data_IF_987129254605
#
_entry.id   IF_987129254605
#
_cell.length_a   1.000
_cell.length_b   1.000
_cell.length_c   1.000
_cell.angle_alpha   90.00
_cell.angle_beta   90.00
_cell.angle_gamma   90.00
#
_symmetry.space_group_name_H-M   'P 1'
#
loop_
_entity.id
_entity.type
_entity.pdbx_description
1 polymer ?
#
# COMPACT_ATOMS: atom_id res chain seq x y z
N UNK A 1 -6.57 0.26 27.74
CA UNK A 1 -6.25 -0.44 26.96
C UNK A 1 -6.04 0.36 25.28
N UNK A 2 -5.12 0.02 24.51
CA UNK A 2 -5.10 0.52 23.13
C UNK A 2 -6.26 -0.21 22.29
N UNK A 3 -6.84 0.33 21.38
CA UNK A 3 -7.49 -0.47 20.44
C UNK A 3 -6.33 -1.34 19.51
N UNK A 4 -6.60 -2.85 19.35
CA UNK A 4 -5.33 -3.37 18.99
C UNK A 4 -4.51 -3.64 19.39
N UNK A 5 -3.99 -3.34 21.13
CA UNK A 5 -3.20 -3.89 21.80
C UNK A 5 -3.52 -5.54 21.93
N UNK A 6 -2.09 -6.08 21.62
CA UNK A 6 -2.23 -7.50 21.48
C UNK A 6 -1.10 -7.68 22.54
N UNK A 7 -0.88 -7.13 22.99
CA UNK A 7 0.89 -7.41 24.34
C UNK A 7 1.49 -6.39 24.74
N UNK A 8 2.08 -6.82 25.73
CA UNK A 8 3.35 -6.00 26.22
C UNK A 8 4.80 -6.52 26.84
N UNK A 9 5.77 -6.23 25.95
CA UNK A 9 7.13 -7.18 26.65
C UNK A 9 8.43 -5.58 26.94
N UNK A 10 8.94 -5.89 27.98
CA UNK A 10 9.69 -5.20 28.31
C UNK A 10 9.44 -3.46 28.13
N UNK A 11 8.30 -3.30 28.25
CA UNK A 11 7.69 -1.75 28.42
C UNK A 11 7.29 -1.31 26.98
N UNK A 12 7.21 -2.10 26.10
CA UNK A 12 7.46 -1.68 24.57
C UNK A 12 5.42 -2.08 24.26
N UNK A 13 4.87 -2.15 23.87
CA UNK A 13 3.18 -2.44 23.33
C UNK A 13 3.34 -2.40 22.11
N UNK A 14 2.88 -3.46 21.77
CA UNK A 14 2.56 -4.31 20.47
C UNK A 14 0.98 -3.83 19.70
N UNK A 15 0.58 -2.93 19.02
CA UNK A 15 -0.51 -2.98 18.85
C UNK A 15 -0.70 -3.34 17.28
N UNK A 16 -1.78 -4.31 16.99
CA UNK A 16 -2.31 -4.71 15.38
C UNK A 16 -3.72 -3.73 15.09
N UNK A 17 -2.87 -3.29 14.04
CA UNK A 17 -4.35 -2.47 12.99
C UNK A 17 -4.31 -2.54 11.69
N UNK A 18 -5.79 -2.61 11.37
CA UNK A 18 -5.56 -2.68 9.63
C UNK A 18 -5.66 -1.41 8.88
N UNK A 19 -4.90 -0.38 9.52
CA UNK A 19 -4.22 0.72 9.08
C UNK A 19 -2.86 0.90 8.94
N UNK A 20 -2.10 -0.56 9.11
CA UNK A 20 -1.13 -0.62 9.27
C UNK A 20 -0.50 -1.02 7.30
N UNK A 21 0.17 -0.18 6.89
CA UNK A 21 0.65 -0.42 4.94
C UNK A 21 1.44 -1.35 5.05
N UNK A 22 0.41 -2.34 3.79
CA UNK A 22 1.21 -3.27 3.49
C UNK A 22 1.73 -3.19 2.32
N UNK A 23 2.93 -3.37 1.41
CA UNK A 23 3.56 -3.25 0.37
C UNK A 23 3.21 -3.82 -0.26
N UNK A 24 2.12 -4.45 -1.11
CA UNK A 24 1.82 -5.62 -2.05
C UNK A 24 1.46 -4.98 -3.38
N UNK A 25 2.72 -6.33 -4.42
CA UNK A 25 2.55 -5.75 -5.92
C UNK A 25 1.55 -6.66 -5.92
N UNK A 26 0.33 -6.37 -7.09
CA UNK A 26 -0.60 -7.06 -7.48
C UNK A 26 -0.13 -8.21 -8.77
N UNK A 27 -0.90 -9.21 -9.05
CA UNK A 27 -0.89 -10.15 -10.21
C UNK A 27 -0.66 -9.75 -11.20
N UNK A 28 0.77 -10.19 -11.85
CA UNK A 28 1.40 -9.25 -13.02
C UNK A 28 0.25 -9.62 -14.09
N UNK A 29 -1.09 -10.83 -14.17
CA UNK A 29 -2.27 -11.18 -15.16
C UNK A 29 -3.22 -11.30 -13.98
N UNK A 30 -4.38 -11.53 -14.76
CA UNK A 30 -5.32 -11.47 -14.30
C UNK A 30 -5.58 -13.03 -13.55
N UNK A 31 -4.68 -13.95 -13.42
CA UNK A 31 -4.72 -15.34 -13.17
C UNK A 31 -3.33 -16.30 -12.79
N UNK A 32 -2.07 -15.33 -13.18
CA UNK A 32 -1.00 -15.41 -12.59
C UNK A 32 -0.36 -14.15 -12.40
N UNK A 33 0.59 -14.96 -10.94
CA UNK A 33 1.22 -13.79 -10.28
C UNK A 33 2.77 -13.30 -10.77
N UNK A 34 3.15 -14.32 -11.27
CA UNK A 34 4.30 -14.35 -12.41
C UNK A 34 4.34 -14.55 -14.01
N UNK A 35 5.50 -14.19 -14.46
CA UNK A 35 5.33 -14.74 -16.38
C UNK A 35 6.80 -15.80 -16.00
N UNK A 36 6.97 -16.11 -17.38
CA UNK A 36 8.50 -16.59 -17.85
C UNK A 36 9.10 -16.16 -18.60
N UNK A 37 10.11 -16.12 -18.74
CA UNK A 37 11.14 -14.94 -20.19
C UNK A 37 11.07 -16.30 -21.13
N UNK A 38 10.71 -16.11 -22.15
CA UNK A 38 10.62 -17.12 -23.53
C UNK A 38 12.56 -16.51 -24.26
N UNK A 39 12.30 -15.54 -24.43
CA UNK A 39 13.85 -14.86 -24.64
C UNK A 39 13.85 -13.13 -24.79
N UNK A 40 14.77 -12.51 -25.04
CA UNK A 40 15.13 -10.82 -24.70
C UNK A 40 16.15 -10.58 -26.11
N UNK A 41 15.53 -9.28 -26.20
CA UNK A 41 16.39 -8.86 -27.63
C UNK A 41 15.83 -7.09 -27.60
N UNK A 42 17.13 -6.46 -27.60
CA UNK A 42 16.75 -4.71 -27.57
C UNK A 42 15.56 -4.32 -26.58
N UNK A 43 15.72 -4.70 -24.94
CA UNK A 43 14.78 -3.99 -24.59
C UNK A 43 13.28 -4.74 -24.49
N UNK A 44 12.89 -5.80 -25.56
CA UNK A 44 11.59 -6.60 -25.36
C UNK A 44 12.31 -8.27 -25.17
N UNK A 45 11.47 -8.18 -23.97
CA UNK A 45 11.17 -9.39 -23.18
C UNK A 45 9.80 -10.19 -24.10
N UNK A 46 10.28 -11.39 -24.70
CA UNK A 46 9.05 -12.39 -24.80
C UNK A 46 9.10 -13.29 -24.07
N UNK A 47 7.76 -13.30 -23.49
CA UNK A 47 7.03 -14.25 -22.88
C UNK A 47 6.82 -15.61 -22.91
N UNK A 48 6.59 -16.67 -22.14
CA UNK A 48 6.67 -18.17 -22.01
C UNK A 48 4.41 -17.90 -22.16
N UNK A 49 4.31 -17.62 -21.36
CA UNK A 49 2.88 -17.45 -21.62
C UNK A 49 1.96 -16.54 -22.72
N UNK A 50 0.74 -16.62 -22.80
CA UNK A 50 -0.10 -16.13 -23.40
C UNK A 50 -0.74 -15.22 -22.44
N UNK A 51 -0.44 -13.52 -23.44
CA UNK A 51 -0.72 -12.54 -22.49
C UNK A 51 -2.16 -12.04 -23.68
N UNK A 52 -3.20 -11.50 -22.51
CA UNK A 52 -4.93 -10.53 -22.89
C UNK A 52 -4.56 -8.80 -23.12
N UNK A 53 -5.16 -8.95 -24.18
CA UNK A 53 -5.00 -7.12 -24.51
C UNK A 53 -5.66 -6.40 -22.87
N UNK A 54 -6.63 -6.81 -21.88
CA UNK A 54 -6.67 -6.44 -20.82
C UNK A 54 -4.92 -6.37 -19.88
N UNK A 55 -4.39 -7.65 -19.79
CA UNK A 55 -3.57 -7.70 -19.10
C UNK A 55 -2.13 -7.02 -19.40
N UNK A 56 -2.20 -7.23 -21.17
CA UNK A 56 -0.88 -5.98 -21.54
C UNK A 56 -1.31 -4.72 -21.36
N UNK A 57 -2.34 -4.23 -21.52
CA UNK A 57 -2.83 -2.94 -21.10
C UNK A 57 -2.83 -2.76 -19.85
N UNK A 58 -2.90 -3.27 -18.77
CA UNK A 58 -2.46 -3.31 -17.15
C UNK A 58 -1.34 -2.93 -16.82
N UNK A 59 -0.45 -4.32 -17.44
CA UNK A 59 1.10 -3.95 -17.29
C UNK A 59 1.94 -2.99 -17.61
N UNK A 60 1.48 -1.85 -18.60
CA UNK A 60 2.03 -0.61 -18.57
C UNK A 60 2.41 0.42 -17.66
N UNK A 61 3.16 0.80 -17.76
CA UNK A 61 3.87 1.62 -16.45
C UNK A 61 4.40 1.11 -15.07
N UNK A 62 4.02 -0.53 -15.20
CA UNK A 62 4.27 -1.27 -13.94
C UNK A 62 5.35 -1.99 -13.50
N UNK A 63 6.25 -2.30 -12.37
CA UNK A 63 7.36 -1.96 -12.46
C UNK A 63 7.50 -4.36 -12.25
N UNK A 64 8.45 -4.73 -13.02
CA UNK A 64 8.64 -5.65 -13.18
C UNK A 64 10.47 -6.50 -12.27
N UNK A 65 10.26 -7.39 -12.05
CA UNK A 65 11.88 -7.57 -11.28
C UNK A 65 11.87 -8.76 -12.06
N UNK A 66 13.43 -8.93 -12.97
CA UNK A 66 13.86 -10.21 -13.55
C UNK A 66 15.43 -10.29 -13.29
N UNK A 67 15.51 -11.23 -13.19
CA UNK A 67 17.33 -11.74 -12.61
C UNK A 67 17.64 -10.85 -11.58
N UNK A 68 16.35 -10.66 -10.72
CA UNK A 68 16.89 -9.50 -9.44
C UNK A 68 17.07 -7.91 -9.95
N UNK A 69 16.73 -7.94 -10.88
CA UNK A 69 16.92 -6.21 -11.67
C UNK A 69 15.35 -5.73 -11.72
N UNK A 70 15.26 -4.70 -11.25
CA UNK A 70 13.77 -3.44 -11.43
C UNK A 70 13.86 -3.13 -12.74
N UNK A 71 13.01 -3.02 -13.24
CA UNK A 71 12.33 -2.28 -14.70
C UNK A 71 11.23 -1.98 -14.77
N UNK A 72 10.79 -0.92 -15.71
CA UNK A 72 9.63 -0.26 -16.00
C UNK A 72 9.41 -0.56 -17.02
N UNK A 73 8.08 -1.28 -17.29
CA UNK A 73 7.14 -1.68 -18.64
C UNK A 73 7.42 -0.24 -18.92
N UNK A 74 7.52 -0.03 -20.37
CA UNK A 74 7.36 1.00 -21.17
C UNK A 74 5.74 0.49 -22.12
N UNK A 75 5.61 -0.40 -22.58
CA UNK A 75 4.84 -1.52 -23.18
C UNK A 75 4.53 -2.87 -23.36
N UNK A 76 3.10 -3.25 -23.23
CA UNK A 76 3.06 -4.70 -23.20
C UNK A 76 2.48 -5.31 -24.69
N UNK A 77 2.37 -5.70 -25.62
CA UNK A 77 1.69 -6.19 -26.91
C UNK A 77 1.14 -7.96 -26.20
N UNK A 78 -0.33 -8.19 -26.02
CA UNK A 78 -0.87 -9.44 -25.82
C UNK A 78 -0.55 -10.26 -27.42
N UNK A 79 -0.82 -11.78 -26.86
CA UNK A 79 -0.03 -12.55 -28.03
C UNK A 79 -0.53 -13.91 -27.32
N UNK A 80 -0.63 -14.91 -28.45
CA UNK A 80 -0.61 -16.19 -27.63
C UNK A 80 0.75 -16.80 -26.87
N UNK A 81 0.86 -17.86 -26.25
CA UNK A 81 2.01 -18.46 -25.79
C UNK A 81 3.62 -18.54 -26.47
N UNK A 82 4.41 -17.44 -26.24
CA UNK A 82 5.69 -17.37 -26.81
C UNK A 82 6.14 -16.51 -27.91
N UNK A 83 4.66 -15.62 -27.65
CA UNK A 83 5.10 -14.65 -28.87
C UNK A 83 4.25 -13.20 -28.62
N UNK A 84 3.96 -13.31 -27.22
CA UNK A 84 3.43 -12.15 -26.19
C UNK A 84 4.67 -11.24 -25.98
N UNK A 85 5.34 -9.66 -25.73
CA UNK A 85 6.18 -9.52 -25.71
C UNK A 85 5.41 -8.00 -24.17
N UNK A 86 6.74 -7.66 -23.69
CA UNK A 86 6.96 -6.88 -22.21
C UNK A 86 7.96 -5.90 -23.18
N UNK A 87 8.13 -4.80 -23.38
CA UNK A 87 9.35 -3.86 -23.28
C UNK A 87 9.80 -3.26 -21.69
N UNK A 88 10.28 -3.03 -22.05
CA UNK A 88 11.08 -2.40 -20.79
C UNK A 88 11.87 -0.95 -20.85
N UNK A 89 11.55 -0.19 -20.13
CA UNK A 89 12.42 1.10 -20.23
C UNK A 89 13.83 1.37 -20.30
N UNK A 90 14.39 0.76 -19.63
CA UNK A 90 15.93 0.80 -18.69
C UNK A 90 16.28 -0.02 -20.17
N UNK A 91 18.00 0.39 -20.23
CA UNK A 91 19.30 -1.08 -20.58
C UNK A 91 19.24 -1.98 -19.80
N UNK A 92 19.06 -2.70 -19.60
CA UNK A 92 19.47 -3.97 -19.06
C UNK A 92 21.52 -3.76 -18.69
N UNK A 93 21.83 -3.87 -17.20
CA UNK A 93 23.23 -4.05 -16.92
C UNK A 93 23.25 -5.75 -17.60
N UNK A 94 22.43 -6.80 -16.56
CA UNK A 94 22.21 -7.93 -17.39
C UNK A 94 21.15 -7.94 -17.92
N UNK A 95 21.92 -9.20 -19.45
CA UNK A 95 20.09 -8.92 -20.84
C UNK A 95 19.47 -9.98 -19.59
N UNK A 96 17.96 -10.25 -19.72
CA UNK A 96 16.97 -11.73 -19.27
C UNK A 96 17.31 -12.72 -20.27
N UNK A 97 17.44 -13.53 -19.49
CA UNK A 97 17.79 -14.89 -19.62
C UNK A 97 16.25 -15.50 -20.35
N UNK A 98 16.23 -16.74 -20.98
CA UNK A 98 14.96 -17.54 -21.26
C UNK A 98 15.12 -18.54 -19.84
N UNK A 99 13.75 -18.75 -19.55
CA UNK A 99 13.52 -19.34 -18.42
C UNK A 99 13.80 -18.22 -17.19
N UNK A 100 13.95 -16.98 -17.19
CA UNK A 100 14.15 -16.51 -15.79
C UNK A 100 12.61 -15.88 -15.65
N UNK A 101 11.95 -15.82 -14.40
CA UNK A 101 11.04 -15.29 -13.70
C UNK A 101 10.92 -14.03 -13.57
N UNK A 102 9.94 -13.22 -14.01
CA UNK A 102 9.28 -12.00 -14.17
C UNK A 102 8.47 -11.90 -12.98
N UNK A 103 8.61 -11.55 -11.92
CA UNK A 103 7.70 -11.09 -10.69
C UNK A 103 7.33 -9.34 -10.83
N UNK A 104 6.16 -9.32 -10.35
CA UNK A 104 5.87 -8.07 -10.10
C UNK A 104 6.53 -7.17 -8.97
N UNK A 105 6.95 -6.21 -9.68
CA UNK A 105 7.71 -5.13 -9.03
C UNK A 105 7.82 -3.68 -8.42
N UNK A 106 6.60 -4.02 -7.72
CA UNK A 106 5.77 -2.67 -6.73
C UNK A 106 5.96 -3.16 -4.76
N UNK A 107 6.75 -4.12 -4.53
CA UNK A 107 6.73 -4.63 -3.67
C UNK A 107 8.60 -5.00 -3.55
N UNK A 108 8.19 -6.11 -2.32
CA UNK A 108 9.74 -6.71 -1.65
C UNK A 108 10.58 -7.41 -2.88
N UNK A 109 11.58 -8.35 -2.86
CA UNK A 109 12.11 -8.98 -3.39
C UNK A 109 10.94 -10.55 -3.96
N UNK A 110 11.00 -10.53 -5.31
CA UNK A 110 10.24 -11.57 -6.03
C UNK A 110 8.31 -11.05 -6.01
N UNK A 111 8.51 -9.86 -5.70
CA UNK A 111 6.80 -9.15 -5.53
C UNK A 111 6.48 -9.81 -4.43
N UNK A 112 7.39 -10.06 -2.97
CA UNK A 112 6.87 -10.44 -1.67
C UNK A 112 5.65 -9.13 -1.16
N UNK A 113 5.22 -9.42 -0.20
CA UNK A 113 4.47 -8.19 0.66
C UNK A 113 5.26 -7.69 1.66
N UNK A 114 5.68 -6.58 1.92
CA UNK A 114 6.36 -6.13 2.67
C UNK A 114 5.39 -5.04 3.60
N UNK A 115 5.72 -5.32 5.23
CA UNK A 115 5.20 -5.15 6.28
C UNK A 115 5.65 -3.77 6.52
N UNK A 116 5.21 -2.61 6.79
CA UNK A 116 5.47 -1.48 7.70
C UNK A 116 5.26 -1.60 9.00
N UNK A 117 5.95 -1.90 9.66
CA UNK A 117 5.92 -1.98 11.52
C UNK A 117 6.45 -0.17 11.92
N UNK A 118 5.50 0.38 12.84
CA UNK A 118 6.26 1.66 12.90
C UNK A 118 6.42 1.48 14.45
N UNK A 119 7.56 2.14 14.69
CA UNK A 119 8.31 2.19 16.19
C UNK A 119 7.86 3.53 16.46
N UNK A 120 7.59 3.79 17.63
CA UNK A 120 7.43 4.72 18.08
C UNK A 120 8.02 5.07 19.56
N UNK A 121 8.59 5.92 19.67
CA UNK A 121 9.50 5.93 20.83
C UNK A 121 8.84 6.69 21.99
N UNK A 122 8.69 6.25 23.76
CA UNK A 122 8.60 7.45 24.08
C UNK A 122 8.74 8.94 24.43
N UNK A 123 8.02 9.97 24.21
CA UNK A 123 7.85 11.38 23.88
C UNK A 123 8.57 12.03 22.50
N UNK A 124 8.18 10.80 21.37
CA UNK A 124 8.67 11.33 20.08
C UNK A 124 7.69 11.94 19.42
N UNK A 125 6.24 12.15 19.80
CA UNK A 125 5.54 13.02 19.76
C UNK A 125 4.72 13.44 21.27
N UNK A 126 4.65 14.92 21.02
CA UNK A 126 3.61 15.68 22.33
C UNK A 126 2.21 15.61 21.36
N UNK A 127 1.32 15.46 22.13
CA UNK A 127 -0.38 16.00 21.96
C UNK A 127 -0.73 16.86 22.88
N UNK A 128 -1.46 18.05 22.58
CA UNK A 128 -1.95 19.19 23.10
C UNK A 128 -3.23 18.61 24.27
N UNK A 129 -3.53 19.23 25.46
CA UNK A 129 -4.52 19.26 26.07
C UNK A 129 -5.04 20.43 26.36
N UNK A 130 -6.02 21.05 25.99
CA UNK A 130 -6.59 22.10 26.62
C UNK A 130 -7.79 22.21 27.51
N UNK A 131 -7.31 22.42 28.62
CA UNK A 131 -7.90 22.92 29.98
C UNK A 131 -9.61 23.62 30.26
N UNK A 132 -10.42 23.22 29.69
CA UNK A 132 -11.59 24.47 29.58
C UNK A 132 -12.15 24.53 28.71
N UNK A 133 -11.61 24.01 27.72
CA UNK A 133 -12.22 24.02 26.41
C UNK A 133 -11.94 23.52 25.10
N UNK A 134 -11.08 21.96 25.71
CA UNK A 134 -11.15 21.29 24.50
C UNK A 134 -11.66 20.50 23.68
N UNK A 135 -13.13 20.28 24.23
CA UNK A 135 -14.45 19.55 23.90
C UNK A 135 -15.56 20.07 23.92
N UNK A 136 -16.48 20.27 23.07
CA UNK A 136 -17.89 21.00 23.36
C UNK A 136 -18.83 20.07 22.57
N UNK A 137 -19.68 19.71 23.36
CA UNK A 137 -20.73 18.55 23.09
C UNK A 137 -21.97 19.82 22.88
N UNK A 138 -22.32 19.45 21.44
CA UNK A 138 -23.69 20.32 20.98
C UNK A 138 -24.72 20.07 20.44
N UNK A 139 -25.89 19.71 21.52
CA UNK A 139 -27.12 19.59 21.19
C UNK A 139 -27.82 20.43 20.70
N UNK A 140 -28.54 19.95 19.42
CA UNK A 140 -29.71 20.72 19.28
C UNK A 140 -31.52 19.88 19.35
N UNK A 141 -32.49 20.05 20.05
CA UNK A 141 -33.13 20.20 19.82
C UNK A 141 -34.28 19.27 19.01
N UNK A 142 -35.58 18.80 18.65
CA UNK A 142 -36.44 18.67 17.30
C UNK A 142 -36.39 20.59 17.21
N UNK A 143 -36.79 21.05 16.36
CA UNK A 143 -37.56 22.19 15.84
C UNK A 143 -36.34 23.36 16.45
N UNK A 144 -35.29 23.12 16.79
CA UNK A 144 -34.32 24.20 16.92
C UNK A 144 -33.92 25.17 15.78
N UNK A 145 -34.16 24.53 14.58
CA UNK A 145 -33.83 25.56 13.24
C UNK A 145 -35.38 26.73 12.88
N UNK A 146 -36.41 26.67 13.89
CA UNK A 146 -37.49 27.13 13.68
C UNK A 146 -38.71 27.21 12.67
N UNK A 147 -38.40 27.96 12.03
CA UNK A 147 -39.13 28.30 10.54
C UNK A 147 -38.78 27.46 9.54
N UNK A 148 -37.23 27.20 9.65
CA UNK A 148 -37.08 25.84 8.85
C UNK A 148 -37.00 24.49 8.95
N UNK A 149 -37.65 24.52 10.04
CA UNK A 149 -38.06 23.13 10.61
C UNK A 149 -39.36 23.35 11.12
N UNK A 150 -40.43 23.64 10.23
CA UNK A 150 -41.86 23.95 10.69
C UNK A 150 -42.53 22.74 11.53
N UNK A 151 -41.86 21.57 11.19
CA UNK A 151 -42.72 20.28 11.80
C UNK A 151 -42.20 19.42 13.21
N UNK A 152 -41.08 20.32 13.56
CA UNK A 152 -39.62 19.97 14.53
C UNK A 152 -39.53 18.26 14.21
N UNK A 153 -39.26 18.26 12.93
CA UNK A 153 -38.60 17.20 12.22
C UNK A 153 -37.26 16.71 12.37
N UNK A 154 -36.09 17.54 12.45
CA UNK A 154 -34.84 17.82 12.51
C UNK A 154 -34.12 18.14 14.16
N UNK A 155 -33.06 16.83 14.03
CA UNK A 155 -32.28 16.93 15.80
C UNK A 155 -31.20 17.16 14.44
N UNK A 156 -30.09 17.76 15.92
CA UNK A 156 -28.78 17.91 15.58
C UNK A 156 -27.81 17.70 16.95
N UNK A 157 -27.07 16.56 16.83
CA UNK A 157 -26.01 15.83 17.87
C UNK A 157 -24.55 16.30 16.91
N UNK A 158 -23.70 16.97 17.59
CA UNK A 158 -22.10 17.02 17.08
C UNK A 158 -21.59 17.32 18.25
N UNK A 159 -20.33 17.30 18.11
CA UNK A 159 -19.06 17.64 18.91
C UNK A 159 -18.00 18.68 18.26
N UNK A 160 -17.21 19.39 18.88
CA UNK A 160 -16.03 19.90 18.36
C UNK A 160 -15.03 19.65 18.99
N UNK A 161 -13.82 19.34 18.71
CA UNK A 161 -12.38 19.81 20.05
C UNK A 161 -11.36 20.05 19.32
N UNK A 162 -10.67 20.41 19.98
CA UNK A 162 -9.06 21.13 19.74
C UNK A 162 -8.37 20.09 20.07
N UNK A 163 -7.76 19.86 19.04
CA UNK A 163 -6.61 18.02 19.42
C UNK A 163 -5.40 19.04 18.34
N UNK A 164 -4.46 19.10 18.91
CA UNK A 164 -2.63 19.34 18.21
C UNK A 164 -1.95 18.03 18.33
N UNK A 165 -1.29 17.43 17.48
CA UNK A 165 -0.03 16.29 17.61
C UNK A 165 1.08 17.07 16.80
N UNK A 166 2.15 16.76 17.64
CA UNK A 166 3.27 17.37 17.09
C UNK A 166 4.38 16.36 17.28
N UNK A 167 5.73 16.11 16.18
CA UNK A 167 6.88 15.10 16.14
C UNK A 167 7.69 16.09 16.88
N UNK A 168 8.23 15.75 18.10
CA UNK A 168 8.78 16.41 18.95
C UNK A 168 10.53 16.19 18.79
N UNK A 169 10.48 14.56 18.44
CA UNK A 169 12.06 14.04 17.42
C UNK A 169 11.44 12.97 16.74
N UNK A 170 12.01 13.35 15.91
CA UNK A 170 11.48 12.47 14.57
C UNK A 170 12.35 11.06 14.77
N UNK A 171 13.48 11.31 14.99
CA UNK A 171 14.42 9.74 15.37
C UNK A 171 13.82 9.01 16.28
N UNK A 172 12.95 9.39 16.92
CA UNK A 172 12.44 7.97 17.79
C UNK A 172 11.04 7.72 17.06
N UNK A 173 10.70 8.01 15.91
CA UNK A 173 9.87 7.59 14.33
C UNK A 173 10.45 6.96 13.41
N UNK A 174 10.80 5.10 13.89
CA UNK A 174 11.29 4.61 12.56
C UNK A 174 10.32 3.56 12.16
N UNK A 175 10.10 3.61 10.85
CA UNK A 175 9.69 2.51 9.97
C UNK A 175 10.60 1.58 9.79
N UNK A 176 9.75 0.22 10.31
CA UNK A 176 10.87 -1.24 9.58
C UNK A 176 10.14 -1.58 8.74
N UNK A 177 10.86 -1.81 7.83
CA UNK A 177 10.07 -2.47 6.30
C UNK A 177 10.43 -4.36 6.29
N UNK A 178 9.67 -5.16 6.75
CA UNK A 178 9.92 -6.37 7.27
C UNK A 178 9.18 -7.20 6.19
N UNK A 179 10.00 -8.57 5.50
CA UNK A 179 9.12 -9.22 4.36
C UNK A 179 9.45 -10.91 4.91
N UNK A 180 8.44 -11.27 4.94
CA UNK A 180 8.00 -13.14 5.25
C UNK A 180 8.04 -14.17 3.90
N UNK A 181 7.74 -15.05 4.25
CA UNK A 181 7.71 -15.96 3.02
C UNK A 181 6.01 -16.07 2.98
N UNK A 182 5.04 -15.61 4.29
CA UNK A 182 3.45 -15.52 4.22
C UNK A 182 3.45 -14.10 3.59
N UNK A 183 1.87 -14.38 2.62
CA UNK A 183 1.62 -12.72 1.96
C UNK A 183 0.12 -12.60 2.12
N UNK A 184 0.00 -11.81 2.99
CA UNK A 184 -1.51 -11.07 3.24
C UNK A 184 -2.18 -10.59 2.76
N UNK A 185 -1.79 -10.06 1.39
CA UNK A 185 -2.19 -8.92 0.47
C UNK A 185 -2.35 -7.52 1.07
N UNK A 186 -2.81 -6.90 0.21
CA UNK A 186 -2.80 -5.09 0.79
C UNK A 186 -3.54 -5.15 1.67
N UNK A 187 -3.73 -4.38 2.59
CA UNK A 187 -4.45 -3.58 3.74
C UNK A 187 -5.04 -3.12 3.25
#
# INVERSE_FOLDING_TARGET
MFAGEIGRIHGVRFVETTEAKIFHAADLTSTTRTLTVSSYASKVITITEALSSTDAAALVGRKIIVDGYLYTVASAVAGSAGSATITISETPTHDPAASDIIYPGEAGAKGRDVYSVLFIGKNAYGVTEVEGGGLETIIKQLGSAGTADPLNQRATSGWKATKVAEILVQEYMVRNEVCTPFESGAN
#
